data_IF_246933968469
#
_entry.id   IF_246933968469
#
_cell.length_a   1.000
_cell.length_b   1.000
_cell.length_c   1.000
_cell.angle_alpha   90.00
_cell.angle_beta   90.00
_cell.angle_gamma   90.00
#
_symmetry.space_group_name_H-M   'P 1'
#
loop_
_entity.id
_entity.type
_entity.pdbx_description
1 polymer ?
#
# COMPACT_ATOMS: atom_id res chain seq x y z
N UNK A 1 -7.06 -4.69 3.78
CA UNK A 1 -8.16 -3.82 2.96
C UNK A 1 -7.58 -3.70 1.65
N UNK A 2 -7.23 -4.44 0.71
CA UNK A 2 -7.58 -4.31 -0.43
C UNK A 2 -8.19 -3.50 -1.36
N UNK A 3 -7.47 -2.38 -1.83
CA UNK A 3 -8.19 -1.55 -3.25
C UNK A 3 -7.84 -0.98 -3.74
N UNK A 4 -8.55 -1.58 -5.22
CA UNK A 4 -8.15 -1.06 -6.22
C UNK A 4 -8.36 0.08 -7.13
N UNK A 5 -7.40 0.90 -7.64
CA UNK A 5 -7.25 2.21 -8.33
C UNK A 5 -6.27 2.39 -9.27
N UNK A 6 -6.83 3.01 -10.96
CA UNK A 6 -6.13 3.00 -12.00
C UNK A 6 -5.01 1.67 -11.72
N UNK A 7 -5.79 0.41 -12.16
CA UNK A 7 -4.82 -0.89 -12.37
C UNK A 7 -4.20 -1.38 -11.43
N UNK A 8 -4.04 -0.63 -10.09
CA UNK A 8 -3.32 -0.94 -9.17
C UNK A 8 -4.15 -1.55 -7.65
N UNK A 9 -4.05 -3.06 -7.28
CA UNK A 9 -4.61 -3.20 -6.43
C UNK A 9 -3.54 -3.47 -5.07
N UNK A 10 -3.87 -2.10 -4.18
CA UNK A 10 -2.93 -2.56 -2.75
C UNK A 10 -3.47 -2.66 -1.46
N UNK A 11 -2.91 -3.17 -0.56
CA UNK A 11 -3.47 -3.19 0.98
C UNK A 11 -2.69 -2.08 1.51
N UNK A 12 -4.02 -0.66 1.72
CA UNK A 12 -3.75 0.07 2.25
C UNK A 12 -3.40 0.47 3.86
N UNK A 13 -3.48 -0.97 4.38
CA UNK A 13 -2.95 -0.52 5.81
C UNK A 13 -1.39 -1.18 5.77
N UNK A 14 -0.83 -1.20 4.97
CA UNK A 14 0.14 -2.19 4.87
C UNK A 14 1.19 -1.01 3.91
N UNK A 15 0.53 0.06 3.54
CA UNK A 15 1.16 1.28 2.59
C UNK A 15 2.21 2.13 3.60
N UNK A 16 3.57 2.33 3.50
CA UNK A 16 4.48 2.80 4.53
C UNK A 16 4.88 4.18 3.89
N UNK A 17 4.84 4.67 2.43
CA UNK A 17 4.94 5.98 1.85
C UNK A 17 4.81 5.79 0.45
N UNK A 18 4.15 6.89 -0.03
CA UNK A 18 3.79 6.86 -1.15
C UNK A 18 4.90 8.35 -1.57
N UNK A 19 6.04 7.58 -2.83
CA UNK A 19 6.79 8.39 -3.54
C UNK A 19 6.36 8.80 -5.30
N UNK A 20 6.95 10.11 -5.18
CA UNK A 20 6.90 9.71 -6.63
C UNK A 20 8.65 10.50 -7.33
N UNK A 21 8.79 9.60 -8.32
CA UNK A 21 10.40 9.83 -8.95
C UNK A 21 10.39 10.91 -10.63
N UNK A 22 10.55 11.82 -10.66
CA UNK A 22 10.48 12.84 -12.16
C UNK A 22 11.57 12.22 -13.02
N UNK A 23 11.41 12.31 -13.72
CA UNK A 23 12.08 11.75 -14.84
C UNK A 23 12.38 13.45 -16.24
N UNK A 24 13.39 13.13 -16.66
CA UNK A 24 13.32 14.16 -18.03
C UNK A 24 12.03 13.87 -18.87
N UNK A 25 11.40 12.75 -18.84
CA UNK A 25 9.53 12.79 -19.63
C UNK A 25 9.19 11.56 -18.37
N UNK A 26 8.11 12.17 -17.94
CA UNK A 26 7.52 11.71 -16.93
C UNK A 26 7.56 11.46 -15.62
N UNK A 27 7.58 10.36 -15.22
CA UNK A 27 8.85 9.67 -13.95
C UNK A 27 8.39 8.17 -13.41
N UNK A 28 7.79 8.48 -12.56
CA UNK A 28 7.64 6.89 -11.63
C UNK A 28 6.71 7.10 -9.99
N UNK A 29 5.31 6.55 -10.36
CA UNK A 29 5.21 6.38 -8.95
C UNK A 29 5.14 4.98 -8.23
N UNK A 30 5.63 5.44 -6.75
CA UNK A 30 6.35 3.93 -5.95
C UNK A 30 5.42 4.10 -4.46
N UNK A 31 5.22 2.98 -4.38
CA UNK A 31 4.52 2.83 -2.88
C UNK A 31 5.59 1.59 -2.12
N UNK A 32 6.03 2.23 -1.19
CA UNK A 32 6.64 1.76 -0.32
C UNK A 32 5.77 0.59 0.78
N UNK A 33 6.32 -0.70 1.22
CA UNK A 33 5.09 -1.08 2.36
C UNK A 33 5.75 -1.20 3.64
N UNK A 34 5.20 -1.63 4.83
CA UNK A 34 5.85 -1.56 6.23
C UNK A 34 6.38 -3.55 5.50
N UNK A 35 7.46 -3.75 6.16
CA UNK A 35 8.59 -4.96 6.02
C UNK A 35 7.27 -6.07 6.77
N UNK A 36 7.39 -7.44 6.13
CA UNK A 36 6.47 -8.08 6.89
C UNK A 36 7.53 -9.51 7.68
N UNK A 37 6.35 -9.03 8.89
CA UNK A 37 7.51 -9.62 10.41
C UNK A 37 6.54 -11.11 10.46
N UNK A 38 7.65 -12.17 10.33
CA UNK A 38 7.03 -13.47 10.68
C UNK A 38 8.31 -14.09 12.09
N UNK A 39 7.44 -15.01 12.37
CA UNK A 39 8.15 -16.46 13.39
C UNK A 39 8.16 -17.41 12.27
N UNK A 40 9.66 -17.40 12.30
CA UNK A 40 10.81 -18.68 11.56
C UNK A 40 11.05 -19.74 12.39
N UNK A 41 11.40 -20.58 12.20
CA UNK A 41 12.39 -21.41 12.89
C UNK A 41 13.63 -21.32 12.20
N UNK A 42 14.52 -21.05 13.57
CA UNK A 42 15.87 -20.63 13.34
C UNK A 42 16.45 -21.96 12.43
N UNK A 43 16.12 -22.92 12.36
CA UNK A 43 16.55 -23.87 11.85
C UNK A 43 15.46 -25.19 11.52
N UNK A 44 15.60 -26.28 10.49
CA UNK A 44 14.50 -26.85 10.66
C UNK A 44 14.09 -27.91 11.37
N UNK A 45 13.54 -28.00 12.38
CA UNK A 45 13.08 -29.01 13.52
C UNK A 45 13.75 -28.67 14.67
N UNK A 46 14.74 -27.54 14.69
CA UNK A 46 14.85 -27.17 15.92
C UNK A 46 14.11 -26.87 17.17
N UNK A 47 12.83 -26.34 16.67
CA UNK A 47 11.78 -25.59 17.86
C UNK A 47 11.98 -24.45 18.22
N UNK A 48 12.90 -23.63 17.89
CA UNK A 48 13.34 -22.44 18.16
C UNK A 48 13.08 -21.79 16.92
N UNK A 49 11.64 -20.53 17.42
CA UNK A 49 11.15 -19.53 16.76
C UNK A 49 11.85 -18.09 16.92
N UNK A 50 12.45 -17.41 15.93
CA UNK A 50 12.80 -16.34 15.70
C UNK A 50 11.65 -15.16 15.03
N UNK A 51 11.96 -14.15 15.40
CA UNK A 51 10.71 -12.78 14.61
C UNK A 51 12.08 -12.39 13.37
N UNK A 52 11.88 -12.76 12.58
CA UNK A 52 12.23 -12.08 10.96
C UNK A 52 11.71 -11.03 10.68
N UNK A 53 12.44 -9.80 9.93
CA UNK A 53 11.62 -8.98 9.05
C UNK A 53 12.12 -9.32 8.02
N UNK A 54 11.15 -9.64 6.84
CA UNK A 54 11.60 -10.22 5.31
C UNK A 54 10.94 -8.24 4.96
N UNK A 55 11.83 -7.57 3.73
CA UNK A 55 11.43 -7.08 2.90
C UNK A 55 10.56 -7.29 1.99
N UNK A 56 9.75 -6.30 2.01
CA UNK A 56 8.60 -6.25 1.34
C UNK A 56 8.71 -5.13 0.32
N UNK A 57 8.77 -6.01 -1.05
CA UNK A 57 8.88 -5.24 -2.41
C UNK A 57 8.06 -4.16 -2.48
N UNK A 58 8.64 -3.11 -3.12
CA UNK A 58 7.86 -1.93 -3.23
C UNK A 58 7.15 -1.61 -4.94
N UNK A 59 6.01 -1.59 -4.91
CA UNK A 59 5.16 -1.48 -6.56
C UNK A 59 5.39 -0.17 -7.05
N UNK A 60 5.50 -0.19 -7.97
CA UNK A 60 5.76 0.97 -8.81
C UNK A 60 4.97 1.13 -10.23
N UNK A 61 4.59 2.27 -10.75
CA UNK A 61 3.77 2.59 -11.77
C UNK A 61 4.46 3.87 -12.76
N UNK A 62 5.11 3.55 -14.04
CA UNK A 62 5.62 4.28 -14.91
C UNK A 62 4.27 5.58 -15.68
N UNK A 63 5.04 6.53 -15.53
CA UNK A 63 4.35 7.56 -16.41
C UNK A 63 5.15 8.05 -17.43
N UNK A 64 4.56 8.20 -18.51
CA UNK A 64 5.39 8.89 -19.64
C UNK A 64 5.26 10.26 -19.69
N UNK A 65 4.09 10.74 -18.94
CA UNK A 65 3.68 12.46 -18.88
C UNK A 65 3.95 12.80 -17.60
N UNK A 66 4.38 13.57 -17.31
CA UNK A 66 4.59 14.36 -15.72
C UNK A 66 3.44 15.11 -15.20
N UNK A 67 2.44 15.42 -15.53
CA UNK A 67 1.22 15.63 -15.50
C UNK A 67 0.47 14.98 -14.92
N UNK A 68 0.19 13.67 -15.81
CA UNK A 68 -0.67 12.86 -15.52
C UNK A 68 -0.09 12.17 -13.68
N UNK A 69 1.52 11.77 -13.76
CA UNK A 69 2.21 11.55 -12.51
C UNK A 69 1.99 12.25 -11.15
N UNK A 70 1.75 13.69 -11.46
CA UNK A 70 1.15 14.35 -10.41
C UNK A 70 -0.35 14.33 -9.64
N UNK A 71 -0.94 14.06 -10.78
CA UNK A 71 -2.16 13.74 -10.85
C UNK A 71 -2.40 12.73 -9.65
N UNK A 72 -1.85 11.65 -10.25
CA UNK A 72 -2.06 10.10 -9.74
C UNK A 72 -1.35 10.25 -8.37
N UNK A 73 -0.08 10.81 -8.23
CA UNK A 73 0.58 10.97 -6.48
C UNK A 73 -0.71 11.77 -5.85
N UNK A 74 -1.35 12.78 -6.15
CA UNK A 74 -2.28 13.28 -5.37
C UNK A 74 -3.57 12.38 -5.09
N UNK A 75 -3.92 11.69 -5.95
CA UNK A 75 -5.33 11.05 -5.84
C UNK A 75 -4.91 9.73 -4.97
N UNK A 76 -3.71 9.19 -5.10
CA UNK A 76 -3.16 8.25 -4.38
C UNK A 76 -2.86 8.41 -2.66
N UNK A 77 -2.31 9.25 -2.52
CA UNK A 77 -2.26 10.49 -1.25
C UNK A 77 -3.21 10.91 -0.43
N UNK A 78 -4.06 11.13 -0.74
CA UNK A 78 -5.65 12.12 -0.75
C UNK A 78 -6.23 10.67 -0.55
N UNK A 79 -6.26 9.46 -1.06
CA UNK A 79 -7.07 8.21 -0.97
C UNK A 79 -6.48 7.87 0.21
N UNK A 80 -5.10 7.57 0.57
CA UNK A 80 -4.53 7.35 1.60
C UNK A 80 -4.53 7.99 3.24
N UNK A 81 -4.72 8.88 2.80
CA UNK A 81 -4.93 9.97 4.10
C UNK A 81 -6.25 10.00 4.24
N UNK A 82 -6.86 9.68 3.67
CA UNK A 82 -8.45 9.45 4.06
C UNK A 82 -9.12 8.61 5.04
N UNK A 83 -8.49 7.38 4.46
CA UNK A 83 -8.21 5.90 4.75
C UNK A 83 -7.91 6.38 5.91
N UNK A 84 -6.42 6.42 6.04
CA UNK A 84 -6.00 6.75 7.71
C UNK A 84 -6.66 7.47 8.48
N UNK A 85 -7.46 8.33 8.11
CA UNK A 85 -8.27 9.12 8.88
C UNK A 85 -9.66 8.21 9.62
N UNK A 86 -10.14 7.76 8.32
CA UNK A 86 -11.61 7.00 8.61
C UNK A 86 -10.68 5.58 10.07
N UNK A 87 -9.59 5.34 9.67
CA UNK A 87 -9.43 4.35 10.69
C UNK A 87 -8.69 4.71 12.15
N UNK A 88 -8.19 5.85 11.91
CA UNK A 88 -8.39 6.53 13.14
C UNK A 88 -9.48 6.47 14.29
N UNK A 89 -10.56 7.30 13.32
CA UNK A 89 -12.00 7.76 13.94
C UNK A 89 -12.57 6.11 14.27
N UNK A 90 -12.16 5.14 13.72
CA UNK A 90 -12.85 3.85 13.82
C UNK A 90 -14.32 3.49 12.90
N UNK A 91 -14.17 4.61 12.16
CA UNK A 91 -15.02 4.82 10.46
C UNK A 91 -14.80 3.57 9.64
N UNK A 92 -14.19 2.47 9.79
CA UNK A 92 -13.48 2.01 8.30
C UNK A 92 -14.81 1.41 8.28
N UNK A 93 -15.51 1.43 8.11
CA UNK A 93 -16.81 0.11 7.23
C UNK A 93 -17.65 1.54 6.76
N UNK A 94 -17.48 2.77 6.59
CA UNK A 94 -18.07 3.88 6.52
C UNK A 94 -17.52 4.11 5.11
N UNK A 95 -15.64 4.21 5.48
CA UNK A 95 -14.95 3.98 4.12
C UNK A 95 -15.21 2.80 3.20
N UNK A 96 -15.47 1.77 3.70
CA UNK A 96 -15.84 0.49 2.85
C UNK A 96 -16.96 1.49 1.68
N UNK A 97 -18.13 1.18 2.76
CA UNK A 97 -19.32 1.41 1.70
C UNK A 97 -19.08 2.97 0.36
N UNK A 98 -18.54 3.92 1.05
CA UNK A 98 -18.08 4.84 0.32
C UNK A 98 -17.34 4.56 -0.93
N UNK A 99 -16.13 3.67 -0.97
CA UNK A 99 -15.54 3.28 -2.10
C UNK A 99 -15.81 1.89 -2.52
N UNK A 100 -16.89 1.25 -2.53
CA UNK A 100 -17.41 0.04 -2.71
C UNK A 100 -16.39 -0.94 -2.43
N UNK A 101 -15.86 -1.25 -1.10
CA UNK A 101 -15.00 -2.11 -0.83
C UNK A 101 -15.77 -3.59 -0.19
N UNK A 102 -16.06 -4.33 -0.95
CA UNK A 102 -16.85 -6.02 -0.81
C UNK A 102 -16.06 -6.32 0.51
N UNK A 103 -16.66 -6.97 1.41
CA UNK A 103 -15.99 -8.08 2.72
C UNK A 103 -15.38 -9.08 1.92
N UNK A 104 -13.90 -9.36 1.57
CA UNK A 104 -13.79 -10.63 0.59
C UNK A 104 -13.35 -11.88 1.52
N UNK A 105 -14.42 -11.45 2.87
CA UNK A 105 -13.95 -12.49 4.14
C UNK A 105 -15.51 -12.99 4.21
N UNK A 106 -16.63 -13.48 4.16
CA UNK A 106 -17.21 -14.28 4.57
C UNK A 106 -16.99 -15.37 4.71
#
# INVERSE_FOLDING_TARGET
>A
MIYEHDGLALNLFQIKAIKKERRKKGGVLVFEFYNTIMNVETSLNSGVWEKQSFPNASVSQNFDDSDNLEIAYYEWVGLWQGFCDCVQRGQINIWREQHGVENLYE
#
